data_IF_745837141884
#
_entry.id   IF_745837141884
#
_cell.length_a   1.000
_cell.length_b   1.000
_cell.length_c   1.000
_cell.angle_alpha   90.00
_cell.angle_beta   90.00
_cell.angle_gamma   90.00
#
_symmetry.space_group_name_H-M   'P 1'
#
loop_
_entity.id
_entity.type
_entity.pdbx_description
1 polymer ?
#
# COMPACT_ATOMS: atom_id res chain seq x y z
N UNK A 1 -1.37 4.68 -4.64
CA UNK A 1 -2.55 3.60 -4.68
C UNK A 1 -2.22 1.84 -3.88
N UNK A 2 -3.23 1.78 -2.42
CA UNK A 2 -2.74 0.65 -2.06
C UNK A 2 -4.36 0.01 -1.69
N UNK A 3 -4.05 -1.49 -2.58
CA UNK A 3 -5.48 -2.27 -2.35
C UNK A 3 -5.26 -3.53 -2.12
N UNK A 4 -6.39 -3.96 -1.51
CA UNK A 4 -6.27 -5.72 -1.10
C UNK A 4 -7.80 -6.48 -0.75
N UNK A 5 -8.07 -7.12 -1.27
CA UNK A 5 -9.19 -8.26 -1.27
C UNK A 5 -9.16 -8.32 0.41
N UNK A 6 -10.62 -8.13 1.12
CA UNK A 6 -10.14 -8.41 2.56
C UNK A 6 -9.64 -7.46 3.66
N UNK A 7 -8.80 -6.77 3.07
CA UNK A 7 -7.92 -5.53 3.88
C UNK A 7 -8.64 -4.44 3.63
N UNK A 8 -8.49 -3.94 2.66
CA UNK A 8 -9.03 -2.86 2.31
C UNK A 8 -10.35 -3.03 1.74
N UNK A 9 -11.55 -1.63 2.11
CA UNK A 9 -12.88 -1.61 1.17
C UNK A 9 -12.49 -0.53 -0.39
N UNK A 10 -12.41 -1.27 -1.54
CA UNK A 10 -11.64 -0.62 -2.44
C UNK A 10 -10.38 -0.19 -2.95
N UNK A 11 -9.77 1.04 -2.95
CA UNK A 11 -8.51 1.57 -2.96
C UNK A 11 -8.18 2.72 -2.46
N UNK A 12 -7.49 2.52 -1.69
CA UNK A 12 -6.74 3.93 -1.18
C UNK A 12 -5.27 4.92 -2.11
N UNK A 13 -6.08 5.84 -2.35
CA UNK A 13 -5.26 6.55 -2.69
C UNK A 13 -4.40 7.73 -1.50
N UNK A 14 -2.85 7.74 -1.89
CA UNK A 14 -2.14 8.96 -0.87
C UNK A 14 -1.35 9.51 -1.77
N UNK A 15 -1.15 10.71 -1.03
CA UNK A 15 -0.42 11.53 -1.94
C UNK A 15 0.96 12.19 -0.88
N UNK A 16 1.80 11.73 -1.96
CA UNK A 16 3.18 11.83 -1.22
C UNK A 16 4.16 12.70 -1.44
N UNK A 17 4.44 14.09 -0.81
CA UNK A 17 5.19 14.98 -1.06
C UNK A 17 6.25 14.74 -1.97
N UNK A 18 7.18 15.75 -2.23
CA UNK A 18 8.20 15.37 -2.96
C UNK A 18 9.73 15.14 -2.14
N UNK A 19 9.94 14.34 -2.84
CA UNK A 19 11.79 13.57 -1.72
C UNK A 19 12.55 14.71 -2.71
N UNK A 20 13.76 14.60 -1.76
CA UNK A 20 14.96 15.20 -2.02
C UNK A 20 15.88 13.94 -2.50
N UNK A 21 16.88 14.20 -3.53
CA UNK A 21 18.03 12.93 -3.65
C UNK A 21 18.27 12.34 -1.94
N UNK A 22 18.56 10.65 -2.39
CA UNK A 22 18.97 10.18 -1.24
C UNK A 22 17.97 10.68 0.04
N UNK A 23 16.86 11.19 0.40
CA UNK A 23 15.73 11.19 1.39
C UNK A 23 14.99 9.97 1.29
N UNK A 24 14.31 9.71 2.46
CA UNK A 24 13.15 8.29 2.43
C UNK A 24 12.34 9.05 2.76
N UNK A 25 11.08 8.49 2.37
CA UNK A 25 9.36 8.93 2.71
C UNK A 25 9.21 7.30 3.72
N UNK A 26 8.22 8.05 4.44
CA UNK A 26 8.00 6.92 5.37
C UNK A 26 6.27 7.28 5.57
N UNK A 27 4.92 6.09 4.64
CA UNK A 27 3.91 6.66 4.87
C UNK A 27 3.60 5.69 5.46
N UNK A 28 2.70 6.12 6.45
CA UNK A 28 1.91 5.12 7.12
C UNK A 28 0.31 5.30 7.58
N UNK A 29 -0.71 4.16 7.40
CA UNK A 29 -1.67 4.23 6.88
C UNK A 29 -2.71 2.89 7.87
N UNK A 30 -3.69 2.83 7.99
CA UNK A 30 -4.54 2.06 8.55
C UNK A 30 -5.15 1.14 7.55
N UNK A 31 -5.16 -0.34 8.10
CA UNK A 31 -6.41 -1.35 6.99
C UNK A 31 -6.84 -1.95 7.91
N UNK A 32 -8.24 -2.01 7.81
CA UNK A 32 -9.43 -3.06 8.57
C UNK A 32 -9.76 -4.11 7.68
N UNK A 33 -9.12 -5.29 8.49
CA UNK A 33 -9.09 -6.72 7.63
C UNK A 33 -10.85 -7.17 7.71
N UNK A 34 -11.38 -7.66 6.78
CA UNK A 34 -13.05 -8.25 6.87
C UNK A 34 -13.08 -9.64 6.97
N UNK A 35 -12.02 -10.01 6.30
CA UNK A 35 -11.51 -12.00 6.18
C UNK A 35 -11.17 -12.21 6.56
N UNK A 36 -10.95 -13.62 7.13
CA UNK A 36 -9.67 -14.25 7.89
C UNK A 36 -9.16 -14.94 6.85
N UNK A 37 -7.58 -15.47 7.27
CA UNK A 37 -7.30 -16.54 6.13
C UNK A 37 -5.86 -15.41 5.68
N UNK A 38 -4.67 -16.01 4.56
CA UNK A 38 -3.82 -15.61 3.69
C UNK A 38 -4.16 -14.45 3.13
N UNK A 39 -4.34 -12.92 2.71
CA UNK A 39 -4.58 -12.09 1.93
C UNK A 39 -3.82 -11.48 1.60
N UNK A 40 -3.87 -10.82 0.48
CA UNK A 40 -2.33 -9.85 -0.34
C UNK A 40 -2.90 -8.32 -0.56
N UNK A 41 -1.64 -7.69 0.04
CA UNK A 41 -1.93 -6.49 -0.06
C UNK A 41 -0.99 -5.88 -1.05
N UNK A 42 -1.75 -5.36 -1.84
CA UNK A 42 -0.85 -4.13 -3.17
C UNK A 42 -0.71 -3.39 -3.04
N UNK A 43 0.82 -2.54 -3.65
CA UNK A 43 0.56 -1.27 -3.79
C UNK A 43 1.50 -0.68 -4.75
N UNK A 44 0.81 0.73 -5.23
CA UNK A 44 1.56 1.26 -6.44
C UNK A 44 2.05 2.26 -5.79
N UNK A 45 3.48 3.04 -6.25
CA UNK A 45 4.04 3.94 -5.95
C UNK A 45 4.31 4.90 -7.83
N UNK A 46 3.86 5.91 -7.94
CA UNK A 46 4.44 6.74 -8.84
C UNK A 46 4.94 7.86 -8.88
N UNK A 47 5.84 8.69 -8.96
CA UNK A 47 6.13 9.71 -9.52
C UNK A 47 6.45 10.38 -10.81
N UNK A 48 6.94 11.83 -10.71
CA UNK A 48 7.32 12.19 -12.19
C UNK A 48 8.96 11.63 -12.05
N UNK A 49 9.38 10.64 -11.90
CA UNK A 49 10.89 10.08 -12.21
C UNK A 49 10.85 8.50 -12.23
N UNK A 50 9.33 8.01 -11.17
CA UNK A 50 9.76 6.76 -11.48
C UNK A 50 8.01 6.09 -11.56
N UNK A 51 8.00 5.44 -12.50
CA UNK A 51 6.45 5.40 -13.08
C UNK A 51 5.92 3.62 -12.08
N UNK A 52 5.18 3.42 -12.03
CA UNK A 52 4.11 2.18 -11.66
C UNK A 52 5.64 1.66 -10.85
N UNK A 53 6.05 2.11 -9.96
CA UNK A 53 6.59 1.39 -8.59
C UNK A 53 6.08 -0.01 -7.65
N UNK A 54 5.93 -1.05 -8.12
CA UNK A 54 4.98 -1.97 -7.16
C UNK A 54 5.73 -2.82 -5.94
N UNK A 55 4.81 -2.99 -5.34
CA UNK A 55 5.17 -3.76 -4.01
C UNK A 55 3.64 -4.86 -3.35
N UNK A 56 4.18 -5.61 -3.09
CA UNK A 56 3.39 -6.96 -2.40
C UNK A 56 3.85 -7.76 -1.31
N UNK A 57 2.87 -7.47 -0.12
CA UNK A 57 2.64 -8.14 1.08
C UNK A 57 2.03 -9.07 1.17
N UNK A 58 2.50 -10.10 1.96
CA UNK A 58 1.30 -11.49 2.05
C UNK A 58 1.00 -11.10 3.68
N UNK A 59 -0.49 -10.75 4.08
CA UNK A 59 -0.57 -10.70 5.50
C UNK A 59 -1.77 -11.54 6.19
N UNK A 60 -1.46 -12.72 6.78
CA UNK A 60 -2.34 -13.24 7.22
C UNK A 60 -3.03 -12.88 8.54
N UNK A 61 -4.15 -13.13 8.02
CA UNK A 61 -5.51 -12.95 8.98
C UNK A 61 -5.82 -13.50 9.98
N UNK A 62 -5.44 -13.56 11.44
CA UNK A 62 -6.66 -14.41 12.14
C UNK A 62 -8.02 -14.33 12.30
N UNK A 63 -8.27 -15.82 13.28
CA UNK A 63 -10.27 -14.95 12.76
C UNK A 63 -10.39 -14.15 14.36
#
# INVERSE_FOLDING_TARGET
MVEGSGLLLGSLKIDVPALRPKERSRVRFEILPTRSGTKQLLANFSCNKFPAIKAMLSVDVAE
#
